data_IF_815481896383
#
_entry.id   IF_815481896383
#
_cell.length_a   1.000
_cell.length_b   1.000
_cell.length_c   1.000
_cell.angle_alpha   90.00
_cell.angle_beta   90.00
_cell.angle_gamma   90.00
#
_symmetry.space_group_name_H-M   'P 1'
#
loop_
_entity.id
_entity.type
_entity.pdbx_description
1 polymer ?
#
# COMPACT_ATOMS: atom_id res chain seq x y z
N UNK A 1 -20.45 8.87 -6.94
CA UNK A 1 -19.83 8.58 -6.35
C UNK A 1 -18.51 8.14 -6.16
N UNK A 2 -17.52 8.52 -5.81
CA UNK A 2 -15.57 7.76 -6.26
C UNK A 2 -16.12 6.80 -4.60
N UNK A 3 -15.77 5.05 -5.13
CA UNK A 3 -15.59 4.25 -3.39
C UNK A 3 -14.02 4.08 -3.32
N UNK A 4 -13.10 4.92 -3.66
CA UNK A 4 -11.67 5.14 -3.66
C UNK A 4 -11.56 5.87 -2.38
N UNK A 5 -11.16 5.26 -1.23
CA UNK A 5 -10.60 5.86 -0.08
C UNK A 5 -9.14 5.67 0.07
N UNK A 6 -8.55 6.97 -0.15
CA UNK A 6 -7.06 7.39 -0.70
C UNK A 6 -6.75 7.16 0.93
N UNK A 7 -5.20 6.07 0.81
CA UNK A 7 -4.90 5.72 2.35
C UNK A 7 -3.34 6.86 2.18
N UNK A 8 -2.62 6.78 0.88
CA UNK A 8 -1.75 7.63 0.71
C UNK A 8 -1.24 8.12 -1.11
N UNK A 9 -0.78 9.36 -0.78
CA UNK A 9 -0.64 10.22 -2.78
C UNK A 9 0.75 10.55 -2.33
N UNK A 10 1.46 10.26 -3.40
CA UNK A 10 2.70 11.32 -3.44
C UNK A 10 2.77 12.46 -4.81
N UNK A 11 3.34 13.56 -4.61
CA UNK A 11 3.40 14.20 -6.17
C UNK A 11 4.37 13.48 -7.08
N UNK A 12 5.19 12.55 -6.76
CA UNK A 12 5.56 11.74 -7.51
C UNK A 12 5.22 10.80 -8.30
N UNK A 13 3.50 10.66 -8.33
CA UNK A 13 2.91 9.95 -8.66
C UNK A 13 2.05 8.05 -8.06
N UNK A 14 3.07 8.16 -6.94
CA UNK A 14 2.38 6.54 -5.91
C UNK A 14 1.35 6.88 -5.60
N UNK A 15 0.71 5.73 -4.99
CA UNK A 15 -0.60 6.38 -4.27
C UNK A 15 -1.24 4.83 -3.92
N UNK A 16 -1.50 4.87 -2.54
CA UNK A 16 -2.24 3.51 -1.86
C UNK A 16 -3.64 3.78 -1.76
N UNK A 17 -4.45 3.23 -2.07
CA UNK A 17 -5.94 3.34 -1.50
C UNK A 17 -6.61 2.18 -1.23
N UNK A 18 -7.85 2.61 -0.46
CA UNK A 18 -8.78 1.00 -0.80
C UNK A 18 -10.12 1.53 -1.65
N UNK A 19 -10.72 0.47 -1.70
CA UNK A 19 -11.86 0.61 -2.83
C UNK A 19 -12.73 0.33 -1.56
N UNK A 20 -13.64 1.38 -1.03
CA UNK A 20 -14.82 1.07 -0.19
C UNK A 20 -15.71 0.58 -0.21
N UNK A 21 -16.44 -0.51 0.34
CA UNK A 21 -17.80 -1.67 0.11
C UNK A 21 -18.43 -0.81 1.08
N UNK A 22 -19.58 -0.93 0.33
CA UNK A 22 -20.69 -1.47 1.95
C UNK A 22 -20.74 -1.80 3.13
N UNK A 23 -19.67 -2.50 3.16
CA UNK A 23 -19.95 -3.87 4.20
C UNK A 23 -19.38 -2.79 5.22
N UNK A 24 -19.75 -3.88 6.50
CA UNK A 24 -19.32 -3.23 7.89
C UNK A 24 -17.78 -3.92 8.44
N UNK A 25 -17.20 -4.56 7.42
CA UNK A 25 -15.78 -5.43 7.67
C UNK A 25 -15.00 -4.41 6.83
N UNK A 26 -13.52 -3.78 7.40
CA UNK A 26 -13.19 -3.28 6.44
C UNK A 26 -12.18 -4.55 5.62
N UNK A 27 -12.55 -5.04 5.03
CA UNK A 27 -11.83 -5.96 3.99
C UNK A 27 -11.13 -5.54 2.59
N UNK A 28 -11.63 -4.49 2.81
CA UNK A 28 -11.57 -3.94 1.30
C UNK A 28 -10.45 -3.96 0.57
N UNK A 29 -9.89 -4.00 -0.89
CA UNK A 29 -8.96 -4.54 -1.42
C UNK A 29 -7.57 -3.16 -1.14
N UNK A 30 -6.96 -3.46 -0.85
CA UNK A 30 -5.69 -2.55 -1.04
C UNK A 30 -5.21 -2.24 -2.47
N UNK A 31 -5.10 -1.50 -3.12
CA UNK A 31 -5.11 -1.13 -4.51
C UNK A 31 -3.64 -0.17 -4.88
N UNK A 32 -2.23 -0.32 -5.00
CA UNK A 32 -0.78 0.37 -5.58
C UNK A 32 -1.45 1.01 -6.66
N UNK A 33 -1.39 2.20 -7.09
CA UNK A 33 -1.57 3.36 -8.33
C UNK A 33 -0.01 3.87 -8.76
N UNK A 34 0.45 3.55 -10.06
CA UNK A 34 1.83 4.18 -9.93
C UNK A 34 1.52 4.85 -11.57
N UNK A 35 1.40 6.34 -11.54
CA UNK A 35 1.84 7.02 -13.02
C UNK A 35 3.05 6.99 -13.31
N UNK A 36 2.85 7.12 -14.96
CA UNK A 36 4.23 6.34 -15.56
C UNK A 36 5.23 6.03 -14.63
N UNK A 37 5.37 4.61 -14.34
CA UNK A 37 6.53 3.68 -13.83
C UNK A 37 7.42 3.61 -14.86
N UNK A 38 8.64 3.91 -14.10
CA UNK A 38 9.57 3.99 -14.76
C UNK A 38 10.47 2.52 -15.15
N UNK A 39 9.69 1.78 -13.75
CA UNK A 39 10.18 0.29 -14.55
C UNK A 39 8.83 -0.80 -14.06
N UNK A 40 8.33 -1.86 -14.96
CA UNK A 40 7.34 -1.82 -14.70
C UNK A 40 7.27 -3.42 -15.56
N UNK A 41 6.97 -4.83 -14.99
CA UNK A 41 7.03 -5.58 -15.96
C UNK A 41 5.76 -6.44 -15.65
N UNK A 42 5.07 -6.85 -16.56
CA UNK A 42 3.50 -7.89 -16.44
C UNK A 42 4.41 -9.28 -17.11
N UNK A 43 4.04 -10.17 -16.72
CA UNK A 43 4.22 -11.71 -17.45
C UNK A 43 3.19 -12.66 -17.27
N UNK A 44 2.70 -13.10 -18.11
CA UNK A 44 0.86 -13.69 -18.04
C UNK A 44 1.80 -15.57 -18.58
N UNK A 45 1.19 -16.32 -18.35
CA UNK A 45 1.47 -17.83 -18.60
C UNK A 45 0.50 -18.71 -18.24
N UNK A 46 0.24 -19.47 -19.31
CA UNK A 46 -1.19 -20.46 -19.34
C UNK A 46 -0.40 -22.24 -18.46
N UNK A 47 -0.63 -22.38 -17.26
CA UNK A 47 -0.32 -23.93 -16.91
C UNK A 47 -0.98 -25.12 -18.43
N UNK A 48 -0.73 -26.10 -17.77
CA UNK A 48 -1.11 -27.22 -18.72
C UNK A 48 -2.58 -27.17 -18.77
N UNK A 49 -2.78 -27.01 -17.84
CA UNK A 49 -4.56 -27.19 -17.40
C UNK A 49 -5.28 -25.98 -17.87
N UNK A 50 -4.33 -24.79 -18.49
CA UNK A 50 -5.21 -24.09 -19.22
C UNK A 50 -5.79 -23.09 -18.07
N UNK A 51 -5.35 -23.13 -17.41
CA UNK A 51 -5.52 -22.06 -16.33
C UNK A 51 -4.30 -21.09 -16.49
N UNK A 52 -4.14 -19.70 -16.44
CA UNK A 52 -3.67 -17.65 -16.81
C UNK A 52 -3.16 -17.55 -14.98
N UNK A 53 -1.82 -17.47 -15.03
CA UNK A 53 -1.25 -16.90 -13.60
C UNK A 53 -0.13 -15.13 -14.64
N UNK A 54 -1.18 -14.05 -14.01
CA UNK A 54 -0.34 -12.96 -14.03
C UNK A 54 0.54 -13.03 -13.17
N UNK A 55 1.89 -11.72 -13.18
CA UNK A 55 2.72 -11.81 -12.56
C UNK A 55 2.66 -10.32 -12.90
N UNK A 56 2.75 -9.49 -12.01
CA UNK A 56 2.81 -7.65 -12.24
C UNK A 56 4.02 -7.61 -11.35
N UNK A 57 5.13 -6.77 -11.79
CA UNK A 57 6.29 -5.84 -11.08
C UNK A 57 6.29 -5.00 -11.22
N UNK A 58 6.59 -3.52 -10.65
CA UNK A 58 6.68 -2.55 -10.80
C UNK A 58 7.73 -2.20 -9.47
N UNK A 59 8.54 -1.16 -9.96
CA UNK A 59 9.41 -0.54 -8.73
C UNK A 59 9.24 0.76 -8.21
N UNK A 60 8.96 0.64 -6.94
CA UNK A 60 8.75 1.68 -6.36
C UNK A 60 9.93 1.96 -5.39
N UNK A 61 10.38 3.36 -5.15
CA UNK A 61 11.23 4.05 -4.51
C UNK A 61 10.90 3.76 -3.23
N UNK A 62 12.58 2.99 -2.36
CA UNK A 62 12.36 2.76 -1.14
C UNK A 62 11.51 4.32 -0.04
N UNK A 63 11.93 4.80 0.28
CA UNK A 63 11.68 6.27 0.80
C UNK A 63 10.46 6.35 0.67
N UNK A 64 9.43 5.90 -0.85
CA UNK A 64 8.04 6.38 -0.88
C UNK A 64 7.62 4.94 -0.79
N UNK A 65 7.86 3.83 -0.21
CA UNK A 65 7.31 2.51 -0.09
C UNK A 65 7.41 2.59 1.52
N UNK A 66 8.33 2.82 2.14
CA UNK A 66 8.38 3.37 3.39
C UNK A 66 6.97 4.13 3.81
N UNK A 67 7.02 5.36 3.52
CA UNK A 67 5.91 6.71 3.73
C UNK A 67 4.62 5.39 3.32
N UNK A 68 4.26 4.68 2.44
CA UNK A 68 2.99 4.00 2.00
C UNK A 68 3.29 2.82 2.94
N UNK A 69 3.32 1.72 3.59
CA UNK A 69 3.58 1.06 4.55
C UNK A 69 3.08 1.93 6.32
N UNK A 70 4.01 2.81 6.21
CA UNK A 70 3.52 3.33 7.67
C UNK A 70 2.11 4.22 7.77
N UNK A 71 1.78 4.50 6.50
CA UNK A 71 -0.04 5.00 6.23
C UNK A 71 -0.62 4.20 6.32
N UNK A 72 -0.36 3.11 5.78
CA UNK A 72 -1.20 2.05 5.81
C UNK A 72 -1.08 1.16 7.14
N UNK A 73 -0.54 0.97 7.81
CA UNK A 73 -0.30 0.71 9.51
C UNK A 73 -1.00 1.54 10.35
N UNK A 74 -1.11 3.01 9.94
CA UNK A 74 -1.47 3.90 11.11
C UNK A 74 -3.36 3.81 10.24
N UNK A 75 -3.61 4.03 9.08
CA UNK A 75 -5.08 3.45 8.66
C UNK A 75 -5.44 2.26 9.44
N UNK A 76 -4.99 1.60 9.53
CA UNK A 76 -5.14 0.03 9.47
C UNK A 76 -5.02 -0.18 11.58
N UNK A 77 -4.82 0.67 11.67
CA UNK A 77 -4.39 0.92 13.12
C UNK A 77 -3.67 -0.52 13.74
N UNK A 78 -2.51 -0.91 12.78
CA UNK A 78 -1.56 -1.66 13.06
C UNK A 78 -0.68 -1.82 14.17
N UNK A 79 -0.61 -0.56 15.07
CA UNK A 79 0.79 -0.68 16.31
C UNK A 79 0.70 -1.38 16.84
N UNK A 80 -0.37 -1.89 17.69
CA UNK A 80 -0.22 -3.16 18.78
C UNK A 80 0.83 -4.25 17.95
N UNK A 81 0.46 -4.80 16.75
CA UNK A 81 1.24 -5.70 16.07
C UNK A 81 3.01 -5.54 16.34
N UNK A 82 3.05 -4.23 16.33
CA UNK A 82 4.51 -3.57 16.35
C UNK A 82 5.36 -3.20 17.51
N UNK A 83 4.18 -3.43 18.86
CA UNK A 83 4.40 -3.60 20.07
C UNK A 83 5.03 -1.72 20.65
N UNK A 84 4.09 -0.64 19.50
CA UNK A 84 4.31 0.64 19.62
C UNK A 84 3.66 1.41 18.41
N UNK A 85 4.35 2.89 18.47
CA UNK A 85 4.23 3.40 17.46
C UNK A 85 4.87 3.20 16.47
N UNK A 86 4.34 3.55 15.41
CA UNK A 86 4.94 2.90 14.00
C UNK A 86 5.28 4.85 13.31
N UNK A 87 6.05 4.65 12.80
CA UNK A 87 7.37 6.08 12.25
C UNK A 87 7.66 7.03 13.44
N UNK A 88 7.81 8.26 12.94
CA UNK A 88 8.26 9.39 13.75
C UNK A 88 6.80 9.98 15.08
N UNK A 89 6.21 8.62 15.50
CA UNK A 89 5.15 8.89 16.27
C UNK A 89 5.67 9.05 17.26
N UNK A 90 5.25 9.55 18.40
CA UNK A 90 5.70 10.26 19.79
C UNK A 90 5.95 8.73 21.09
N UNK A 91 7.13 8.54 21.10
CA UNK A 91 7.44 7.19 21.65
C UNK A 91 7.36 5.95 20.82
N UNK A 92 7.86 6.66 19.52
CA UNK A 92 8.84 5.60 18.43
C UNK A 92 9.93 5.82 18.29
N UNK A 93 10.70 4.56 17.69
CA UNK A 93 12.24 4.89 17.20
C UNK A 93 13.01 5.77 17.18
N UNK A 94 12.04 6.22 15.93
CA UNK A 94 12.21 7.48 14.85
C UNK A 94 11.64 8.55 15.66
N UNK A 95 11.16 8.91 16.51
CA UNK A 95 10.97 10.30 17.45
C UNK A 95 11.82 10.97 17.53
N UNK A 96 12.08 12.16 16.75
CA UNK A 96 13.17 13.22 17.31
C UNK A 96 12.45 14.06 18.75
N UNK A 97 11.67 13.92 19.07
CA UNK A 97 11.14 14.33 20.46
C UNK A 97 10.90 13.00 21.97
N UNK A 98 11.38 13.52 22.84
CA UNK A 98 11.55 12.80 23.88
C UNK A 98 10.45 13.20 24.33
#
# INVERSE_FOLDING_TARGET
MSTKEWVYQSEQGFGLYQEMTLEKNNDNPAIIEIANPVDFRVNYTTNADGEAFGKLMAEIPADVFDEIAVAWCKQRKLQGAFGGPVGNEWGGPDCDYE
#
